data_IF_607246340190
#
_entry.id   IF_607246340190
#
_cell.length_a   1.000
_cell.length_b   1.000
_cell.length_c   1.000
_cell.angle_alpha   90.00
_cell.angle_beta   90.00
_cell.angle_gamma   90.00
#
_symmetry.space_group_name_H-M   'P 1'
#
loop_
_entity.id
_entity.type
_entity.pdbx_description
1 polymer ?
#
# COMPACT_ATOMS: atom_id res chain seq x y z
N UNK A 1 -16.84 -1.00 12.46
CA UNK A 1 -16.17 -0.29 12.05
C UNK A 1 -14.78 -0.71 12.92
N UNK A 2 -13.90 -1.94 12.87
CA UNK A 2 -12.91 -3.02 12.72
C UNK A 2 -11.63 -1.74 13.14
N UNK A 3 -11.73 -1.12 14.46
CA UNK A 3 -10.37 -0.45 14.71
C UNK A 3 -10.01 -2.07 16.15
N UNK A 4 -8.43 -2.40 15.60
CA UNK A 4 -8.30 -3.34 16.21
C UNK A 4 -6.61 -2.76 16.46
N UNK A 5 -6.53 -1.75 17.61
CA UNK A 5 -5.01 -1.65 17.64
C UNK A 5 -4.89 -2.77 18.78
N UNK A 6 -4.23 -3.58 19.31
CA UNK A 6 -3.03 -4.27 19.92
C UNK A 6 -2.77 -5.33 20.33
N UNK A 7 -1.54 -5.78 19.40
CA UNK A 7 -0.44 -6.31 19.59
C UNK A 7 0.93 -6.04 19.10
N UNK A 8 1.88 -5.40 19.25
CA UNK A 8 2.93 -5.09 18.59
C UNK A 8 3.14 -5.52 17.09
N UNK A 9 2.38 -5.10 16.35
CA UNK A 9 2.22 -5.94 15.04
C UNK A 9 1.85 -4.52 14.00
N UNK A 10 3.46 -4.36 13.02
CA UNK A 10 3.32 -3.44 11.75
C UNK A 10 1.56 -3.93 10.63
N UNK A 11 1.42 -2.94 10.87
CA UNK A 11 -0.20 -3.26 9.79
C UNK A 11 0.26 -3.73 8.57
N UNK A 12 -0.58 -4.94 7.86
CA UNK A 12 0.21 -5.24 7.07
C UNK A 12 -1.07 -5.49 5.34
N UNK A 13 -2.28 -4.34 5.94
CA UNK A 13 -3.25 -4.42 4.83
C UNK A 13 -4.34 -5.19 5.74
N UNK A 14 -5.03 -5.94 4.33
CA UNK A 14 -6.76 -6.00 4.45
C UNK A 14 -6.11 -7.57 4.70
N UNK A 15 -6.45 -8.33 6.03
CA UNK A 15 -5.92 -9.90 6.60
C UNK A 15 -7.28 -10.42 5.43
N UNK A 16 -6.71 -11.20 4.53
CA UNK A 16 -7.51 -12.17 3.02
C UNK A 16 -7.79 -14.04 3.81
N UNK A 17 -6.94 -14.12 4.78
CA UNK A 17 -7.02 -15.85 5.41
C UNK A 17 -5.75 -16.70 5.09
N UNK A 18 -5.78 -17.74 5.82
CA UNK A 18 -4.66 -17.91 5.82
C UNK A 18 -4.55 -19.80 4.48
N UNK A 19 -3.63 -20.10 4.06
CA UNK A 19 -3.32 -20.97 2.93
C UNK A 19 -4.26 -22.22 3.52
N UNK A 20 -5.13 -22.87 3.25
CA UNK A 20 -5.33 -24.43 3.25
C UNK A 20 -4.61 -25.44 3.19
N UNK A 21 -3.85 -25.83 3.81
CA UNK A 21 -2.86 -26.44 3.21
C UNK A 21 -3.58 -28.14 3.10
N UNK A 22 -3.00 -28.49 1.25
CA UNK A 22 -3.30 -29.48 1.10
C UNK A 22 -2.03 -30.64 1.12
N UNK A 23 -1.31 -30.04 0.54
CA UNK A 23 0.32 -30.73 -0.10
C UNK A 23 1.17 -30.05 -0.04
N UNK A 24 2.29 -30.67 0.04
CA UNK A 24 3.74 -30.00 -0.38
C UNK A 24 4.17 -28.39 0.47
N UNK A 25 3.26 -29.07 1.75
CA UNK A 25 3.68 -28.16 3.56
C UNK A 25 3.04 -26.26 2.74
N UNK A 26 2.00 -26.22 1.82
CA UNK A 26 1.66 -24.86 2.17
C UNK A 26 1.33 -24.51 3.01
N UNK A 27 1.66 -23.08 3.23
CA UNK A 27 1.00 -22.62 4.52
C UNK A 27 1.23 -20.54 4.15
N UNK A 28 0.95 -19.86 4.92
CA UNK A 28 1.10 -18.58 4.79
C UNK A 28 -0.26 -18.17 5.19
N UNK A 29 -0.11 -17.00 5.85
CA UNK A 29 -0.99 -15.57 6.35
C UNK A 29 -1.41 -14.75 4.83
N UNK A 30 -2.22 -14.61 4.45
CA UNK A 30 -2.53 -13.68 3.05
C UNK A 30 -3.21 -12.56 3.40
N UNK A 31 -2.56 -11.50 3.50
CA UNK A 31 -3.30 -9.61 3.18
C UNK A 31 -3.19 -8.78 2.51
N UNK A 32 -4.36 -7.92 1.72
CA UNK A 32 -4.36 -7.34 0.76
C UNK A 32 -3.33 -6.00 0.73
N UNK A 33 -2.31 -5.58 0.50
CA UNK A 33 -1.84 -4.63 0.00
C UNK A 33 -2.45 -3.34 -0.92
N UNK A 34 -3.28 -3.81 -2.08
CA UNK A 34 -3.75 -3.19 -2.53
C UNK A 34 -4.65 -3.95 -3.19
N UNK A 35 -5.42 -3.40 -4.11
CA UNK A 35 -6.25 -4.78 -5.05
C UNK A 35 -5.67 -5.46 -5.89
N UNK A 36 -3.99 -4.75 -6.18
CA UNK A 36 -3.12 -5.72 -7.25
C UNK A 36 -1.95 -6.56 -6.67
N UNK A 37 -1.90 -6.55 -5.43
CA UNK A 37 -0.87 -6.57 -4.44
C UNK A 37 -1.19 -7.51 -3.09
N UNK A 38 -0.27 -8.32 -2.79
CA UNK A 38 -0.78 -9.34 -2.15
C UNK A 38 0.30 -9.39 -1.33
N UNK A 39 0.69 -9.55 0.22
CA UNK A 39 1.25 -9.67 1.20
C UNK A 39 1.29 -11.39 2.06
N UNK A 40 2.02 -12.20 1.63
CA UNK A 40 2.41 -13.34 2.13
C UNK A 40 3.15 -13.78 3.43
N UNK A 41 2.34 -13.18 5.07
CA UNK A 41 3.22 -13.92 5.66
C UNK A 41 3.56 -15.40 5.96
N UNK A 42 5.39 -15.92 6.32
CA UNK A 42 5.73 -16.85 7.00
C UNK A 42 4.96 -17.96 6.04
N UNK A 43 5.32 -17.77 4.73
CA UNK A 43 5.09 -18.73 3.64
C UNK A 43 6.00 -20.23 3.78
N UNK A 44 5.39 -21.62 3.54
CA UNK A 44 6.62 -21.96 3.11
C UNK A 44 5.81 -23.32 2.03
N UNK A 45 6.52 -23.64 1.78
CA UNK A 45 6.20 -25.06 0.40
C UNK A 45 7.51 -25.69 -0.43
N UNK A 46 7.39 -27.04 0.02
CA UNK A 46 8.81 -28.08 -0.03
C UNK A 46 9.78 -27.78 -1.01
N UNK A 47 9.02 -27.19 -2.45
CA UNK A 47 9.51 -27.17 -3.28
C UNK A 47 9.60 -28.33 -4.69
N UNK A 48 9.11 -29.41 -4.19
CA UNK A 48 9.57 -30.86 -4.63
C UNK A 48 8.56 -31.22 -6.45
N UNK A 49 7.68 -30.19 -6.52
CA UNK A 49 7.17 -30.62 -7.36
C UNK A 49 7.49 -29.90 -8.52
N UNK A 50 7.44 -30.31 -10.14
CA UNK A 50 8.03 -30.47 -11.23
C UNK A 50 7.25 -29.27 -11.64
N UNK A 51 6.07 -28.47 -11.44
CA UNK A 51 5.72 -27.57 -12.07
C UNK A 51 4.89 -26.80 -11.30
N UNK A 52 5.08 -26.28 -10.28
CA UNK A 52 4.60 -25.67 -9.49
C UNK A 52 3.98 -23.80 -9.26
N UNK A 53 3.34 -23.31 -9.29
CA UNK A 53 3.23 -21.96 -9.50
C UNK A 53 2.22 -21.37 -8.39
N UNK A 54 2.34 -19.89 -8.26
CA UNK A 54 1.50 -18.87 -7.74
C UNK A 54 -0.10 -19.01 -8.54
N UNK A 55 -0.78 -18.80 -8.56
CA UNK A 55 -2.16 -19.53 -9.35
C UNK A 55 -3.51 -18.43 -9.00
N UNK A 56 -4.24 -18.37 -9.63
CA UNK A 56 -5.52 -17.35 -9.26
C UNK A 56 -6.54 -17.80 -10.38
N UNK A 57 -7.68 -17.84 -9.53
CA UNK A 57 -8.77 -17.80 -11.06
C UNK A 57 -10.16 -17.48 -10.08
N UNK A 58 -11.16 -17.61 -11.40
CA UNK A 58 -12.15 -16.82 -10.98
C UNK A 58 -13.39 -17.87 -11.56
N UNK A 59 -13.39 -18.54 -11.97
CA UNK A 59 -14.46 -19.19 -12.47
C UNK A 59 -15.60 -19.91 -11.52
N UNK A 60 -14.81 -20.59 -10.46
CA UNK A 60 -15.62 -21.12 -9.10
C UNK A 60 -14.58 -20.65 -8.22
N UNK A 61 -15.18 -21.40 -6.37
CA UNK A 61 -14.66 -20.51 -5.46
C UNK A 61 -13.17 -21.96 -5.23
N UNK A 62 -13.59 -23.18 -5.46
CA UNK A 62 -12.47 -23.98 -5.79
C UNK A 62 -11.41 -23.81 -7.24
N UNK A 63 -10.24 -24.08 -6.34
CA UNK A 63 -9.26 -24.23 -6.99
C UNK A 63 -9.13 -25.18 -8.88
N UNK A 64 -8.22 -24.84 -9.57
CA UNK A 64 -8.64 -25.52 -11.16
C UNK A 64 -8.10 -24.94 -11.88
N UNK A 65 -7.63 -26.01 -13.14
CA UNK A 65 -6.72 -25.79 -13.70
C UNK A 65 -7.10 -24.37 -15.13
N UNK A 66 -8.18 -23.56 -14.66
CA UNK A 66 -8.82 -22.35 -15.31
C UNK A 66 -8.43 -21.40 -14.33
N UNK A 67 -7.15 -21.05 -14.64
CA UNK A 67 -6.64 -19.47 -14.12
C UNK A 67 -5.29 -18.70 -14.76
N UNK A 68 -4.83 -17.97 -14.21
CA UNK A 68 -3.44 -17.69 -14.60
C UNK A 68 -2.50 -17.66 -13.69
N UNK A 69 -1.25 -17.42 -13.74
CA UNK A 69 -0.14 -17.48 -12.86
C UNK A 69 0.07 -16.15 -12.39
N UNK A 70 0.22 -15.65 -11.23
CA UNK A 70 0.92 -14.83 -10.21
C UNK A 70 2.51 -14.84 -10.63
N UNK A 71 3.09 -13.85 -11.02
CA UNK A 71 4.45 -13.80 -11.09
C UNK A 71 5.06 -13.90 -9.23
N UNK A 72 5.84 -14.40 -9.28
CA UNK A 72 6.44 -14.25 -7.84
C UNK A 72 7.23 -13.30 -6.94
N UNK A 73 7.59 -13.44 -6.13
CA UNK A 73 8.41 -11.89 -5.81
C UNK A 73 9.41 -11.09 -6.13
N UNK A 74 10.06 -11.89 -7.10
CA UNK A 74 11.04 -11.34 -8.17
C UNK A 74 10.16 -10.85 -9.39
N UNK A 75 9.35 -11.28 -9.82
CA UNK A 75 8.36 -10.76 -10.91
C UNK A 75 8.49 -12.31 -12.26
N UNK A 76 8.87 -12.94 -11.37
CA UNK A 76 9.29 -14.16 -12.39
C UNK A 76 7.73 -15.16 -12.26
N UNK A 77 7.63 -15.59 -13.63
CA UNK A 77 6.79 -17.00 -14.13
C UNK A 77 7.39 -17.89 -14.13
N UNK A 78 8.33 -18.66 -13.08
CA UNK A 78 9.28 -19.77 -13.41
C UNK A 78 8.65 -20.82 -12.36
N UNK A 79 8.81 -22.30 -12.57
CA UNK A 79 8.19 -22.82 -11.59
C UNK A 79 9.51 -22.82 -10.04
N UNK A 80 8.40 -23.05 -8.80
CA UNK A 80 8.40 -22.26 -7.78
C UNK A 80 9.62 -23.22 -7.52
N UNK A 81 10.26 -22.79 -6.74
CA UNK A 81 11.66 -23.78 -5.62
C UNK A 81 11.12 -23.44 -4.35
N UNK A 82 11.80 -24.43 -3.40
CA UNK A 82 11.57 -24.37 -1.90
C UNK A 82 11.51 -22.66 -1.09
N UNK A 83 10.27 -22.52 -0.17
CA UNK A 83 9.86 -21.56 0.48
C UNK A 83 10.19 -22.39 2.07
N UNK A 84 10.70 -21.57 2.66
CA UNK A 84 10.69 -22.27 4.17
C UNK A 84 10.68 -20.39 4.97
N UNK A 85 9.43 -20.63 5.57
CA UNK A 85 9.11 -19.20 6.71
C UNK A 85 9.30 -18.21 5.93
N UNK A 86 9.17 -17.72 4.57
CA UNK A 86 9.51 -16.48 4.21
C UNK A 86 8.50 -15.39 3.74
N UNK A 87 8.19 -14.58 3.91
CA UNK A 87 7.57 -13.03 3.85
C UNK A 87 7.85 -12.80 2.23
N UNK A 88 6.50 -12.57 1.75
CA UNK A 88 6.61 -12.44 0.10
C UNK A 88 5.73 -11.22 -0.10
N UNK A 89 5.74 -10.49 -1.08
CA UNK A 89 5.48 -9.46 -1.88
C UNK A 89 4.83 -9.74 -2.97
N UNK A 90 3.65 -10.49 -3.26
CA UNK A 90 3.41 -10.99 -5.23
C UNK A 90 2.21 -9.76 -5.56
N UNK A 91 2.60 -9.37 -6.87
CA UNK A 91 1.96 -8.52 -7.77
C UNK A 91 1.26 -9.29 -8.57
N UNK A 92 -0.11 -8.72 -9.03
CA UNK A 92 -1.16 -9.82 -9.94
C UNK A 92 -0.29 -9.11 -11.16
N UNK A 93 -0.37 -9.52 -12.51
CA UNK A 93 0.24 -9.44 -14.00
C UNK A 93 -0.88 -8.98 -14.58
N UNK A 94 0.05 -8.17 -15.32
CA UNK A 94 -0.53 -7.15 -16.20
C UNK A 94 -0.49 -7.85 -17.30
N UNK A 95 -1.99 -8.21 -17.97
CA UNK A 95 -2.27 -9.12 -19.26
C UNK A 95 -2.10 -8.25 -20.75
N UNK A 96 -3.13 -9.16 -21.65
CA UNK A 96 -3.17 -8.16 -23.01
C UNK A 96 -5.05 -7.87 -22.47
N UNK A 97 -5.30 -8.34 -21.55
CA UNK A 97 -6.79 -7.87 -21.40
C UNK A 97 -7.06 -7.05 -20.33
N UNK A 98 -5.82 -6.19 -19.50
CA UNK A 98 -5.84 -5.48 -18.44
C UNK A 98 -5.16 -5.94 -17.39
N UNK A 99 -4.73 -4.81 -16.34
CA UNK A 99 -4.58 -5.65 -14.78
C UNK A 99 -5.75 -6.46 -14.35
N UNK A 100 -4.67 -7.53 -14.28
CA UNK A 100 -4.95 -8.57 -12.97
C UNK A 100 -5.16 -8.11 -11.35
N UNK A 101 -6.37 -8.36 -10.81
CA UNK A 101 -6.59 -8.42 -9.39
C UNK A 101 -7.20 -8.92 -8.30
N UNK A 102 -7.47 -8.71 -6.93
CA UNK A 102 -8.10 -9.33 -6.11
C UNK A 102 -9.35 -9.31 -6.60
N UNK A 103 -9.88 -8.02 -6.69
CA UNK A 103 -11.93 -7.94 -7.49
C UNK A 103 -11.81 -8.79 -8.30
N UNK A 104 -10.76 -9.64 -8.84
CA UNK A 104 -11.42 -10.68 -10.32
C UNK A 104 -11.03 -11.66 -9.83
N UNK A 105 -10.68 -12.22 -8.99
CA UNK A 105 -10.61 -13.82 -8.94
C UNK A 105 -11.16 -14.01 -7.03
N UNK A 106 -11.28 -15.32 -6.99
CA UNK A 106 -12.09 -16.06 -5.87
C UNK A 106 -11.22 -17.25 -5.06
N UNK A 107 -9.92 -17.04 -5.35
CA UNK A 107 -8.77 -17.44 -4.67
C UNK A 107 -7.33 -17.65 -5.32
N UNK A 108 -6.44 -17.50 -4.23
CA UNK A 108 -5.08 -18.01 -4.80
C UNK A 108 -4.49 -19.48 -4.41
N UNK A 109 -3.75 -20.16 -4.75
CA UNK A 109 -3.28 -21.30 -5.41
C UNK A 109 -2.11 -21.22 -5.32
N UNK A 110 -1.42 -22.43 -4.57
CA UNK A 110 0.00 -22.77 -4.76
C UNK A 110 -0.51 -24.34 -6.15
N UNK A 111 -0.09 -23.81 -7.52
CA UNK A 111 -0.94 -25.00 -8.26
C UNK A 111 0.26 -25.54 -8.93
N UNK A 112 -0.07 -27.12 -9.14
CA UNK A 112 1.08 -27.60 -10.06
C UNK A 112 0.28 -27.95 -11.52
N UNK A 113 0.29 -27.24 -12.24
CA UNK A 113 0.01 -27.64 -13.89
C UNK A 113 0.45 -28.58 -14.14
N UNK A 114 1.03 -29.44 -14.30
CA UNK A 114 1.58 -30.66 -14.69
C UNK A 114 0.90 -31.82 -13.99
N UNK A 115 0.39 -31.63 -12.93
CA UNK A 115 -0.83 -32.83 -12.37
C UNK A 115 -1.71 -32.11 -12.49
N UNK A 116 -2.33 -30.62 -12.95
CA UNK A 116 -3.87 -30.45 -12.41
C UNK A 116 -4.33 -30.74 -10.68
N UNK A 117 -3.44 -30.17 -9.64
CA UNK A 117 -3.39 -30.83 -8.36
C UNK A 117 -3.20 -28.91 -7.36
N UNK A 118 -4.63 -28.58 -6.60
CA UNK A 118 -4.09 -27.73 -5.65
C UNK A 118 -3.22 -28.42 -4.84
N UNK A 119 -2.00 -27.57 -3.95
CA UNK A 119 -1.33 -27.92 -2.87
C UNK A 119 -1.86 -27.22 -1.88
N UNK A 120 -2.57 -26.03 -2.23
CA UNK A 120 -3.30 -25.17 -0.90
C UNK A 120 -3.57 -23.62 -1.29
N UNK A 121 -4.69 -23.37 -1.07
CA UNK A 121 -5.41 -22.27 -1.48
C UNK A 121 -6.21 -20.99 -0.07
N UNK A 122 -6.41 -20.17 -0.77
CA UNK A 122 -6.31 -18.98 0.21
C UNK A 122 -7.67 -18.52 -0.92
N UNK A 123 -9.35 -18.81 0.15
CA UNK A 123 -10.02 -18.05 -0.68
C UNK A 123 -10.36 -16.55 -0.64
N UNK A 124 -10.87 -15.79 -1.54
CA UNK A 124 -11.21 -13.86 -1.50
C UNK A 124 -12.22 -14.09 -1.08
N UNK A 125 -12.48 -13.36 -0.02
CA UNK A 125 -13.81 -12.74 0.58
C UNK A 125 -14.55 -12.31 -0.65
N UNK A 126 -15.50 -11.86 -0.90
CA UNK A 126 -16.30 -11.13 -1.87
C UNK A 126 -16.85 -9.49 -1.44
N UNK A 127 -16.83 -9.23 -0.38
CA UNK A 127 -17.04 -7.85 0.14
C UNK A 127 -16.10 -7.22 0.76
N UNK A 128 -14.71 -7.86 0.96
CA UNK A 128 -13.58 -7.54 1.61
C UNK A 128 -13.85 -5.87 1.22
N UNK A 129 -12.91 -5.09 2.41
CA UNK A 129 -12.86 -3.99 2.07
C UNK A 129 -10.94 -4.05 1.20
N UNK A 130 -10.56 -3.50 0.49
CA UNK A 130 -9.06 -3.10 -0.03
C UNK A 130 -8.58 -2.18 0.02
N UNK A 131 -7.62 -1.85 0.90
CA UNK A 131 -6.93 -0.65 0.95
C UNK A 131 -6.79 0.11 -0.56
N UNK A 132 -6.57 1.70 -0.37
CA UNK A 132 -6.37 2.13 -1.66
C UNK A 132 -5.64 3.43 -1.17
N UNK A 133 -5.07 4.17 -1.63
CA UNK A 133 -4.13 5.55 -2.13
C UNK A 133 -5.41 6.61 -2.02
N UNK A 134 -5.23 7.42 -1.27
CA UNK A 134 -6.46 8.63 -1.03
C UNK A 134 -5.56 9.55 -2.10
N UNK A 135 -6.20 9.99 -2.73
CA UNK A 135 -6.07 11.55 -3.66
C UNK A 135 -6.91 12.89 -3.45
N UNK A 136 -6.36 13.89 -3.38
CA UNK A 136 -7.42 14.87 -2.93
C UNK A 136 -7.10 16.18 -3.88
N UNK A 137 -7.66 17.07 -4.08
CA UNK A 137 -7.48 18.36 -4.70
C UNK A 137 -6.00 18.51 -4.48
N UNK A 138 -5.07 19.75 -4.97
CA UNK A 138 -3.75 20.31 -4.76
C UNK A 138 -4.02 21.25 -3.52
N UNK A 139 -2.81 21.58 -2.83
CA UNK A 139 -2.38 23.22 -2.06
C UNK A 139 -3.12 24.11 -2.84
N UNK A 140 -3.57 24.99 -2.56
CA UNK A 140 -3.93 26.42 -3.27
C UNK A 140 -3.69 27.34 -1.90
N UNK A 141 -2.70 28.63 -1.87
CA UNK A 141 -2.96 29.78 -0.97
C UNK A 141 -3.46 30.61 -1.68
N UNK A 142 -4.41 31.41 -0.77
CA UNK A 142 -4.88 32.97 -1.35
C UNK A 142 -4.17 33.86 -2.19
N UNK A 143 -2.98 34.21 -1.79
CA UNK A 143 -1.82 34.77 -2.43
C UNK A 143 -0.69 33.73 -3.25
N UNK A 144 -0.90 33.26 -4.41
CA UNK A 144 0.06 31.80 -4.87
C UNK A 144 1.21 31.87 -4.07
N UNK A 145 1.57 31.87 -2.92
CA UNK A 145 3.13 31.09 -1.86
C UNK A 145 2.92 30.14 -2.43
N UNK A 146 2.09 29.24 -2.21
CA UNK A 146 2.01 27.37 -2.42
C UNK A 146 0.64 27.38 -3.21
N UNK A 147 1.23 26.22 -3.74
CA UNK A 147 0.53 25.40 -5.18
C UNK A 147 0.37 24.31 -5.21
N UNK A 148 -0.13 22.90 -5.42
CA UNK A 148 -0.09 21.96 -5.77
C UNK A 148 -1.42 21.32 -7.29
N UNK A 149 -0.96 20.70 -7.91
CA UNK A 149 -2.28 20.01 -8.68
C UNK A 149 -2.98 18.76 -7.99
N UNK A 150 -1.94 17.82 -7.09
CA UNK A 150 -2.95 16.94 -6.58
C UNK A 150 -2.09 16.40 -5.07
N UNK A 151 -3.25 16.47 -3.96
CA UNK A 151 -2.07 15.65 -3.14
C UNK A 151 -2.51 14.09 -2.64
N UNK A 152 -1.35 13.44 -2.49
CA UNK A 152 -2.29 11.80 -2.16
C UNK A 152 -1.51 11.46 -1.51
N UNK A 153 -2.06 10.43 -0.43
CA UNK A 153 -1.72 9.26 0.62
C UNK A 153 -1.52 8.32 -0.32
N UNK A 154 -0.07 7.89 -0.67
CA UNK A 154 -0.23 6.74 -1.40
C UNK A 154 -0.12 5.36 -0.34
N UNK A 155 0.64 5.17 0.44
CA UNK A 155 0.53 4.34 2.01
C UNK A 155 1.10 4.91 3.27
N UNK A 156 1.53 3.66 3.84
CA UNK A 156 1.84 4.67 5.36
C UNK A 156 2.42 5.43 5.72
N UNK A 157 3.74 5.43 4.39
CA UNK A 157 4.49 6.17 5.07
C UNK A 157 5.18 7.05 3.85
N UNK A 158 4.02 7.45 3.02
CA UNK A 158 4.39 8.09 1.89
C UNK A 158 3.22 9.09 1.45
N UNK A 159 3.28 10.58 1.68
CA UNK A 159 2.56 11.68 1.20
C UNK A 159 3.37 12.05 -0.33
N UNK A 160 2.46 12.05 -1.47
CA UNK A 160 2.95 12.44 -3.01
C UNK A 160 2.34 14.00 -3.09
N UNK A 161 2.89 14.95 -3.43
CA UNK A 161 2.33 16.13 -3.65
C UNK A 161 2.94 16.08 -5.50
N UNK A 162 1.73 16.59 -6.40
CA UNK A 162 2.19 16.78 -7.91
C UNK A 162 2.08 18.14 -8.58
N UNK A 163 3.19 18.53 -9.39
CA UNK A 163 3.56 19.57 -9.55
C UNK A 163 3.57 20.71 -8.39
N UNK A 164 3.90 20.53 -7.70
CA UNK A 164 4.34 21.28 -6.22
C UNK A 164 5.40 22.85 -6.32
N UNK A 165 4.83 23.38 -5.79
CA UNK A 165 5.07 25.12 -6.10
C UNK A 165 4.93 25.37 -5.27
N UNK A 166 6.43 26.41 -4.38
CA UNK A 166 6.52 27.15 -3.42
C UNK A 166 7.39 28.24 -3.97
N UNK A 167 6.97 29.38 -3.83
CA UNK A 167 7.97 30.53 -3.91
C UNK A 167 9.11 30.87 -3.26
N UNK A 168 9.11 30.71 -1.89
CA UNK A 168 10.19 30.84 -0.87
C UNK A 168 10.20 32.36 -0.42
N UNK A 169 8.51 32.86 -0.31
CA UNK A 169 8.88 34.51 0.31
C UNK A 169 8.32 34.50 1.49
N UNK A 170 8.05 33.03 2.21
CA UNK A 170 7.89 32.54 3.57
C UNK A 170 8.61 31.91 4.39
N UNK A 171 9.96 32.54 4.62
CA UNK A 171 10.80 31.86 4.87
C UNK A 171 10.97 30.73 6.35
N UNK A 172 10.01 30.63 7.05
CA UNK A 172 10.16 29.50 7.86
C UNK A 172 9.03 28.50 7.27
N UNK A 173 8.49 28.53 6.30
CA UNK A 173 7.76 27.78 6.09
C UNK A 173 8.02 26.00 6.28
N UNK A 174 7.14 25.39 6.90
CA UNK A 174 7.33 23.64 6.94
C UNK A 174 6.35 23.00 6.19
N UNK A 175 6.67 21.65 5.75
CA UNK A 175 5.32 20.83 5.67
C UNK A 175 4.55 20.22 6.76
N UNK A 176 3.41 20.13 7.23
CA UNK A 176 3.01 19.90 8.54
C UNK A 176 1.30 18.85 8.34
N UNK A 177 0.94 17.67 9.20
CA UNK A 177 0.22 17.08 9.03
C UNK A 177 -0.31 16.84 10.40
N UNK A 178 -1.77 16.61 10.04
CA UNK A 178 -1.82 15.95 11.06
C UNK A 178 -3.73 15.41 11.61
N UNK A 179 -4.36 15.48 12.72
CA UNK A 179 -5.73 14.81 12.74
C UNK A 179 -6.24 15.85 13.82
N UNK A 180 -7.97 16.30 12.84
CA UNK A 180 -8.61 16.91 13.36
C UNK A 180 -8.67 18.48 12.69
N UNK A 181 -8.40 19.54 13.62
CA UNK A 181 -8.66 21.05 12.51
C UNK A 181 -7.83 21.24 11.95
N UNK A 182 -7.16 21.49 10.78
CA UNK A 182 -6.59 21.59 9.82
C UNK A 182 -5.93 22.93 9.77
N UNK A 183 -6.08 23.97 10.71
CA UNK A 183 -5.61 25.37 11.31
C UNK A 183 -4.78 25.15 12.35
N UNK A 184 -4.38 23.93 13.07
CA UNK A 184 -3.22 23.88 14.11
C UNK A 184 -1.80 23.81 13.56
N UNK A 185 -0.55 23.87 14.07
CA UNK A 185 0.48 23.49 13.58
C UNK A 185 0.92 22.23 13.61
N UNK A 186 0.06 20.91 13.97
CA UNK A 186 0.14 19.92 13.53
C UNK A 186 1.48 19.33 13.92
N UNK A 187 1.69 17.81 13.31
CA UNK A 187 3.53 17.20 13.53
C UNK A 187 3.99 17.49 11.77
N UNK A 188 5.36 18.22 12.32
CA UNK A 188 6.08 18.39 11.14
C UNK A 188 6.33 16.78 10.47
N UNK A 189 6.49 17.36 8.98
CA UNK A 189 7.01 16.40 8.42
C UNK A 189 7.95 16.88 7.22
N UNK A 190 9.00 15.64 7.50
CA UNK A 190 9.94 15.89 6.67
C UNK A 190 9.82 16.26 5.11
N UNK A 191 10.75 17.04 4.83
CA UNK A 191 10.92 17.60 2.72
C UNK A 191 11.48 15.85 2.38
N UNK A 192 11.57 15.82 1.01
CA UNK A 192 11.81 14.54 -0.04
C UNK A 192 13.33 14.02 0.18
N UNK A 193 13.99 14.72 0.94
CA UNK A 193 15.03 14.28 1.38
C UNK A 193 15.57 13.69 2.82
N UNK A 194 14.47 14.06 4.09
CA UNK A 194 14.32 13.91 4.97
C UNK A 194 14.75 14.84 5.79
N UNK A 195 14.45 16.16 5.44
CA UNK A 195 15.11 17.36 6.29
C UNK A 195 14.14 18.42 6.78
N UNK A 196 14.23 18.91 8.27
CA UNK A 196 13.43 19.52 9.37
C UNK A 196 13.48 20.61 9.10
N UNK A 197 14.45 21.29 7.91
CA UNK A 197 14.38 22.35 8.00
C UNK A 197 13.57 23.32 7.30
N UNK A 198 13.36 24.39 7.58
CA UNK A 198 12.48 25.62 6.57
C UNK A 198 12.25 24.98 5.13
N UNK A 199 11.23 25.27 4.49
CA UNK A 199 11.19 24.95 3.21
C UNK A 199 12.20 25.88 1.94
N UNK A 200 12.81 25.41 1.28
CA UNK A 200 13.32 26.25 0.00
C UNK A 200 12.12 26.08 -1.05
N UNK A 201 13.11 27.00 -2.46
CA UNK A 201 11.32 27.30 -3.32
C UNK A 201 11.58 25.86 -4.32
N UNK A 202 10.24 25.72 -4.42
CA UNK A 202 9.70 24.91 -5.24
C UNK A 202 8.98 25.51 -6.44
N UNK A 203 9.50 24.58 -8.09
CA UNK A 203 8.39 24.93 -9.25
C UNK A 203 8.30 24.00 -9.69
N UNK A 204 7.12 23.57 -9.53
CA UNK A 204 6.54 22.35 -10.37
C UNK A 204 6.87 21.45 -10.67
N UNK A 205 7.65 20.97 -9.03
CA UNK A 205 7.78 19.22 -8.78
C UNK A 205 7.18 18.33 -8.09
N UNK A 206 7.19 17.20 -8.43
CA UNK A 206 6.39 16.26 -7.94
C UNK A 206 7.35 15.82 -6.97
N UNK A 207 6.65 15.78 -5.81
CA UNK A 207 7.60 15.47 -4.35
C UNK A 207 6.98 14.47 -3.40
N UNK A 208 7.92 13.30 -3.30
CA UNK A 208 7.37 12.50 -2.41
C UNK A 208 8.06 12.54 -0.83
N UNK A 209 6.84 13.18 0.08
CA UNK A 209 7.23 13.47 1.33
C UNK A 209 7.26 11.62 2.43
N UNK A 210 8.30 11.76 3.26
CA UNK A 210 8.00 10.85 4.32
C UNK A 210 6.95 11.13 5.69
N UNK A 211 6.30 9.97 5.60
CA UNK A 211 5.58 10.59 7.15
C UNK A 211 6.05 9.74 8.30
N UNK A 212 5.85 10.93 9.34
CA UNK A 212 6.66 10.66 10.33
C UNK A 212 6.62 9.27 11.18
N UNK A 213 7.59 8.57 11.54
CA UNK A 213 7.03 6.96 12.29
C UNK A 213 6.35 7.15 13.51
N UNK A 214 6.56 8.46 14.41
CA UNK A 214 5.94 8.56 15.70
C UNK A 214 3.93 9.27 15.35
N UNK A 215 3.47 8.94 13.94
CA UNK A 215 2.27 9.45 14.26
C UNK A 215 1.67 7.73 13.01
N UNK A 216 2.10 7.19 13.14
CA UNK A 216 1.65 5.71 12.75
C UNK A 216 1.01 5.08 13.05
N UNK A 217 0.01 4.67 12.18
CA UNK A 217 -1.35 4.14 13.41
C UNK A 217 -2.13 4.90 13.74
N UNK A 218 -2.25 6.58 13.74
CA UNK A 218 -2.80 7.70 13.81
C UNK A 218 -3.68 8.31 12.34
N UNK A 219 -5.20 8.40 12.35
CA UNK A 219 -5.60 9.28 11.55
C UNK A 219 -5.24 10.13 11.10
N UNK A 220 -4.54 10.23 9.32
CA UNK A 220 -4.28 11.45 8.56
C UNK A 220 -5.74 11.80 8.11
N UNK A 221 -5.57 13.25 8.31
CA UNK A 221 -6.68 14.12 8.17
C UNK A 221 -6.46 15.28 7.27
N UNK A 222 -5.27 15.94 7.62
CA UNK A 222 -4.47 16.63 6.56
C UNK A 222 -3.00 16.93 6.52
N UNK A 223 -2.49 17.35 5.50
CA UNK A 223 -1.42 17.95 4.99
C UNK A 223 -1.49 19.25 4.56
N UNK A 224 -0.77 20.00 5.28
CA UNK A 224 -0.06 21.45 4.69
C UNK A 224 0.89 21.65 4.70
N UNK A 225 1.15 23.69 4.39
CA UNK A 225 2.16 24.28 4.09
C UNK A 225 1.94 25.09 5.79
N UNK A 226 2.26 25.49 6.77
CA UNK A 226 2.60 26.10 7.82
C UNK A 226 3.77 26.64 7.69
N UNK A 227 3.53 28.06 8.76
CA UNK A 227 4.68 28.65 9.22
C UNK A 227 4.43 29.43 10.33
N UNK A 228 5.37 29.34 11.47
CA UNK A 228 4.70 29.97 12.71
C UNK A 228 4.78 31.62 12.51
N UNK A 229 5.43 32.48 11.54
CA UNK A 229 4.92 33.72 11.70
C UNK A 229 3.68 33.79 10.66
N UNK A 230 2.88 32.81 10.05
CA UNK A 230 2.17 33.18 9.03
C UNK A 230 0.87 32.58 9.37
N UNK A 231 0.80 31.49 10.21
CA UNK A 231 0.12 30.26 10.30
C UNK A 231 -0.12 29.07 8.89
N UNK A 232 -1.13 28.76 9.00
CA UNK A 232 -1.45 27.72 7.83
C UNK A 232 -1.36 28.49 6.67
N UNK A 233 -0.36 28.69 5.48
CA UNK A 233 -0.94 28.73 4.28
C UNK A 233 -1.77 28.05 3.02
N UNK A 234 -1.62 26.80 3.63
CA UNK A 234 -2.38 25.89 2.40
C UNK A 234 -2.40 24.57 3.06
N UNK A 235 -3.64 24.70 3.10
CA UNK A 235 -4.10 22.92 3.64
C UNK A 235 -4.99 21.75 2.54
N UNK A 236 -4.58 20.95 2.75
CA UNK A 236 -5.75 19.49 2.23
C UNK A 236 -5.98 18.54 3.24
N UNK A 237 -7.43 18.66 3.15
CA UNK A 237 -7.93 17.16 3.82
C UNK A 237 -8.69 16.03 3.86
N UNK A 238 -8.31 15.00 4.47
CA UNK A 238 -8.46 13.54 3.53
C UNK A 238 -9.54 12.82 5.11
N UNK A 239 -10.39 11.78 4.02
CA UNK A 239 -11.11 11.12 4.96
C UNK A 239 -10.31 10.35 6.04
N UNK A 240 -10.39 10.59 7.45
CA UNK A 240 -9.86 9.62 8.30
C UNK A 240 -10.51 8.46 8.22
N UNK A 241 -11.44 7.88 7.40
CA UNK A 241 -11.72 6.34 8.19
C UNK A 241 -11.45 5.42 6.46
N UNK A 242 -10.36 6.31 5.51
CA UNK A 242 -9.50 5.20 4.62
C UNK A 242 -8.90 4.85 4.56
N UNK A 243 -8.96 3.47 4.42
CA UNK A 243 -7.95 2.11 4.88
C UNK A 243 -6.89 2.51 3.32
N UNK A 244 -5.72 2.79 4.16
CA UNK A 244 -5.01 3.62 3.26
C UNK A 244 -3.86 2.01 3.35
N UNK A 245 -3.17 1.83 1.92
CA UNK A 245 -2.23 0.27 1.43
C UNK A 245 -0.93 0.97 2.95
N UNK A 246 -0.51 -0.51 3.41
CA UNK A 246 0.51 -0.37 4.03
C UNK A 246 1.57 -0.31 3.35
N UNK A 247 2.51 0.35 3.63
CA UNK A 247 3.75 0.51 2.50
C UNK A 247 4.49 -0.64 2.54
N UNK A 248 5.46 -1.10 1.49
CA UNK A 248 5.78 -2.53 1.04
C UNK A 248 7.20 -2.43 1.91
N UNK A 249 7.82 -1.02 2.07
CA UNK A 249 9.34 -0.89 2.76
C UNK A 249 8.90 -0.93 3.87
N UNK A 250 8.15 -0.46 4.97
CA UNK A 250 8.17 -1.12 6.04
C UNK A 250 8.15 -2.16 6.38
N UNK A 251 6.98 -3.47 6.14
CA UNK A 251 6.70 -4.62 5.85
C UNK A 251 7.93 -5.60 6.11
N UNK A 252 7.27 -6.46 7.18
CA UNK A 252 8.67 -7.61 8.18
C UNK A 252 9.53 -8.63 7.03
#
# INVERSE_FOLDING_TARGET
VALLHGVNGLYKGTYIGKFTTLHHDVTGDVYAIDNTTVYIEGFNYDGEAPDAYFFAGNKDYTPSNRGFIIPNERGNTEVLGPYRNQNLVLKFPKTKKGQRSLSDVKWISVWCRRFAIDFGHVKIPLDMPLPQSQETTGLQSDNPVVRSSAVSIVDTDTFRLDDFTFDGTVQDAIFVMGSGDAEASGTQVPDEKGNLTPLRKYNKKTILLPIPPEVLGQPIQYIGVWSPSAGMLASVTFDPNALIPPSVQSLP
#
